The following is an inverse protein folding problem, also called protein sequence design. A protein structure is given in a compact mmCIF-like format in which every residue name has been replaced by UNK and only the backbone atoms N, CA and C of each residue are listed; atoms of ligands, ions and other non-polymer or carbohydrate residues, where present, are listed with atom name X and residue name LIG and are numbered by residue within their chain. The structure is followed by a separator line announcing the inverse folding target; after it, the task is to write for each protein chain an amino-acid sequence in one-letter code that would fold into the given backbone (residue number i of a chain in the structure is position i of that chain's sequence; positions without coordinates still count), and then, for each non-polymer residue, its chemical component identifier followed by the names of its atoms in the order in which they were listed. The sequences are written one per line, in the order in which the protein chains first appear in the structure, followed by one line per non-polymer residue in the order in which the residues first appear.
data_IF_250248889314
#
_entry.id   IF_250248889314
#
_cell.length_a   1.000
_cell.length_b   1.000
_cell.length_c   1.000
_cell.angle_alpha   90.00
_cell.angle_beta   90.00
_cell.angle_gamma   90.00
#
_symmetry.space_group_name_H-M   'P 1'
#
loop_
_entity.id
_entity.type
_entity.pdbx_description
1 polymer ?
#
# COMPACT_ATOMS: atom_id res chain seq x y z
N UNK A 1 -18.82 -16.99 -1.97
CA UNK A 1 -18.74 -15.81 -3.38
C UNK A 1 -18.65 -15.92 -4.20
N UNK A 2 -19.22 -15.86 -5.52
CA UNK A 2 -18.66 -16.06 -6.83
C UNK A 2 -17.57 -15.85 -7.44
N UNK A 3 -16.93 -16.03 -8.51
CA UNK A 3 -16.17 -15.21 -9.29
C UNK A 3 -16.26 -13.53 -9.54
N UNK A 4 -15.82 -12.80 -9.40
CA UNK A 4 -16.30 -11.54 -9.68
C UNK A 4 -16.75 -11.47 -11.43
N UNK A 5 -17.33 -11.00 -12.37
CA UNK A 5 -17.20 -10.78 -13.24
C UNK A 5 -16.35 -9.52 -14.04
N UNK A 6 -16.21 -9.53 -15.30
CA UNK A 6 -15.40 -8.16 -15.54
C UNK A 6 -16.07 -6.98 -15.45
N UNK A 7 -17.09 -6.68 -15.92
CA UNK A 7 -18.25 -5.41 -15.22
C UNK A 7 -18.32 -4.91 -13.57
N UNK A 8 -18.31 -6.44 -13.08
CA UNK A 8 -18.57 -6.02 -11.22
C UNK A 8 -16.96 -5.41 -11.19
N UNK A 9 -15.89 -5.93 -11.52
CA UNK A 9 -14.37 -5.20 -11.57
C UNK A 9 -14.32 -3.54 -12.08
N UNK A 10 -15.20 -3.18 -12.80
CA UNK A 10 -15.05 -2.24 -13.37
C UNK A 10 -15.92 -0.95 -12.62
N UNK A 11 -16.69 -1.47 -11.86
CA UNK A 11 -17.98 -0.85 -11.10
C UNK A 11 -17.87 -0.98 -9.78
N UNK A 12 -16.68 -1.84 -9.49
CA UNK A 12 -15.90 -1.42 -7.99
C UNK A 12 -14.74 -0.61 -8.33
N UNK A 13 -13.79 -0.59 -9.36
CA UNK A 13 -13.43 0.39 -9.50
C UNK A 13 -13.91 1.59 -9.85
N UNK A 14 -14.87 2.18 -10.39
CA UNK A 14 -15.25 3.12 -10.40
C UNK A 14 -16.06 3.78 -9.26
N UNK A 15 -16.33 2.84 -8.01
CA UNK A 15 -16.67 3.35 -6.74
C UNK A 15 -15.59 3.61 -6.11
N UNK A 16 -14.23 3.28 -6.19
CA UNK A 16 -13.23 3.17 -5.65
C UNK A 16 -13.08 5.53 -5.08
N UNK A 17 -12.22 5.23 -3.83
CA UNK A 17 -12.24 7.22 -3.39
C UNK A 17 -11.40 7.22 -4.78
N UNK A 18 -11.05 8.97 -4.98
CA UNK A 18 -11.07 8.99 -6.13
C UNK A 18 -9.14 9.28 -6.23
N UNK A 19 -8.59 9.32 -4.83
CA UNK A 19 -6.93 9.10 -4.54
C UNK A 19 -6.39 7.26 -5.19
N UNK A 20 -7.34 7.16 -4.92
CA UNK A 20 -7.01 5.40 -4.90
C UNK A 20 -6.91 5.52 -6.44
N UNK A 21 -8.37 5.48 -7.14
CA UNK A 21 -8.63 5.78 -8.74
C UNK A 21 -7.47 6.38 -8.98
N UNK A 22 -6.99 7.57 -9.11
CA UNK A 22 -5.55 8.27 -9.46
C UNK A 22 -4.52 7.44 -9.08
N UNK A 23 -4.81 6.63 -8.12
CA UNK A 23 -2.83 5.53 -8.25
C UNK A 23 -3.04 4.45 -8.93
N UNK A 24 -4.73 4.16 -9.07
CA UNK A 24 -4.71 2.76 -10.35
C UNK A 24 -5.13 3.22 -11.56
N UNK A 25 -4.76 4.47 -11.69
CA UNK A 25 -5.60 5.35 -12.63
C UNK A 25 -4.98 4.67 -14.47
N UNK A 26 -4.16 3.57 -14.50
CA UNK A 26 -4.26 2.64 -15.64
C UNK A 26 -4.69 1.50 -15.55
N UNK A 27 -5.11 1.06 -14.93
CA UNK A 27 -5.83 -0.24 -14.32
C UNK A 27 -7.16 -0.66 -15.42
N UNK A 28 -7.91 0.67 -15.92
CA UNK A 28 -9.29 0.20 -17.04
C UNK A 28 -7.89 -0.21 -18.20
N UNK A 29 -7.56 0.69 -18.88
CA UNK A 29 -6.33 0.31 -19.97
C UNK A 29 -5.58 -0.94 -20.37
N UNK A 30 -4.99 -0.98 -18.70
CA UNK A 30 -4.53 -3.14 -18.90
C UNK A 30 -4.94 -3.44 -18.82
N UNK A 31 -6.68 -3.46 -17.84
CA UNK A 31 -7.48 -4.41 -17.97
C UNK A 31 -7.99 -5.16 -19.43
N UNK A 32 -8.53 -3.86 -19.89
CA UNK A 32 -8.90 -4.08 -21.32
C UNK A 32 -7.84 -4.51 -22.33
N UNK A 33 -6.90 -3.94 -22.34
CA UNK A 33 -5.98 -4.72 -23.90
C UNK A 33 -5.27 -5.34 -23.44
N UNK A 34 -4.58 -6.11 -22.08
CA UNK A 34 -3.77 -6.63 -21.53
C UNK A 34 -4.57 -8.18 -21.09
N UNK A 35 -3.70 -9.04 -20.52
CA UNK A 35 -4.33 -10.02 -20.08
C UNK A 35 -4.13 -9.80 -18.62
N UNK A 36 -5.14 -10.06 -17.52
CA UNK A 36 -5.64 -9.96 -16.34
C UNK A 36 -4.50 -9.95 -15.39
N UNK A 37 -3.48 -10.95 -15.65
CA UNK A 37 -2.32 -10.75 -15.13
C UNK A 37 -1.27 -9.68 -14.82
N UNK A 38 -1.10 -8.70 -15.79
CA UNK A 38 -0.63 -7.64 -16.09
C UNK A 38 -1.00 -6.18 -14.78
N UNK A 39 -2.28 -6.38 -15.41
CA UNK A 39 -3.04 -5.13 -14.40
C UNK A 39 -2.92 -5.64 -12.86
N UNK A 40 -3.05 -6.66 -12.13
CA UNK A 40 -2.66 -7.52 -11.23
C UNK A 40 -1.20 -7.12 -10.56
N UNK A 41 -0.25 -7.41 -11.48
CA UNK A 41 1.39 -6.94 -11.18
C UNK A 41 1.38 -5.46 -11.15
N UNK A 42 0.95 -5.00 -11.90
CA UNK A 42 0.88 -3.25 -12.01
C UNK A 42 0.59 -2.75 -10.70
N UNK A 43 -0.76 -3.23 -10.31
CA UNK A 43 -1.86 -3.03 -8.99
C UNK A 43 -0.55 -3.24 -7.79
N UNK A 44 0.01 -4.45 -8.10
CA UNK A 44 0.67 -4.84 -6.70
C UNK A 44 1.93 -3.97 -6.55
N UNK A 45 2.58 -3.39 -7.06
CA UNK A 45 3.74 -2.03 -7.75
C UNK A 45 2.64 -1.17 -6.96
N UNK A 46 1.57 -0.71 -7.05
CA UNK A 46 0.82 0.56 -6.71
C UNK A 46 0.70 0.05 -5.07
N UNK A 47 -0.09 -0.76 -4.86
CA UNK A 47 0.12 -1.21 -3.22
C UNK A 47 1.13 -0.76 -2.69
N UNK A 48 2.29 -1.10 -2.78
CA UNK A 48 3.66 -1.87 -2.21
C UNK A 48 4.52 0.17 -2.28
N UNK A 49 3.95 1.05 -3.76
CA UNK A 49 4.24 2.43 -3.10
C UNK A 49 3.20 3.18 -2.06
N UNK A 50 2.05 2.67 -2.57
CA UNK A 50 1.37 3.39 -1.17
C UNK A 50 1.92 2.82 0.03
N UNK A 51 2.39 1.43 0.28
CA UNK A 51 2.79 1.19 1.98
C UNK A 51 4.16 1.78 2.37
N UNK A 52 4.70 1.99 1.26
CA UNK A 52 6.26 2.62 1.60
C UNK A 52 5.80 3.94 2.38
N UNK A 53 4.81 4.61 1.20
CA UNK A 53 4.72 6.28 1.42
C UNK A 53 3.62 6.26 2.75
N UNK A 54 3.16 5.06 3.02
CA UNK A 54 2.16 5.28 4.70
C UNK A 54 3.77 5.28 5.70
N UNK A 55 4.50 4.35 5.84
CA UNK A 55 5.56 4.23 6.27
C UNK A 55 6.34 5.95 6.24
N UNK A 56 6.46 6.19 5.07
CA UNK A 56 7.23 7.74 5.64
C UNK A 56 6.69 8.84 5.74
N UNK A 57 4.96 8.42 5.45
CA UNK A 57 4.02 9.89 6.15
C UNK A 57 3.69 9.74 7.87
N UNK A 58 3.98 8.55 8.13
CA UNK A 58 3.64 7.97 9.54
C UNK A 58 5.18 8.49 10.59
N UNK A 59 6.48 8.28 10.19
CA UNK A 59 7.36 8.84 10.49
C UNK A 59 7.62 10.02 10.88
N UNK A 60 7.38 11.08 9.41
CA UNK A 60 7.84 12.16 9.15
C UNK A 60 6.81 13.45 9.80
N UNK A 61 5.54 12.88 9.39
CA UNK A 61 4.30 13.43 10.63
C UNK A 61 4.17 12.80 12.00
N UNK A 62 4.22 11.84 12.42
CA UNK A 62 4.10 11.08 14.01
C UNK A 62 5.40 11.45 14.50
N UNK A 63 6.66 11.02 14.60
CA UNK A 63 7.66 11.07 14.99
C UNK A 63 8.76 12.27 15.13
N UNK A 64 8.08 13.08 13.47
CA UNK A 64 8.95 14.52 13.54
C UNK A 64 10.12 14.30 13.06
N UNK A 65 10.87 13.27 12.14
CA UNK A 65 11.95 12.65 11.83
C UNK A 65 12.10 13.70 10.30
N UNK A 66 13.34 13.99 10.62
CA UNK A 66 13.82 14.91 9.45
C UNK A 66 13.58 13.93 8.06
N UNK A 67 12.78 14.93 7.02
CA UNK A 67 12.40 14.33 5.87
C UNK A 67 13.00 13.33 4.92
N UNK A 68 14.55 14.11 5.00
CA UNK A 68 15.47 13.38 4.06
C UNK A 68 16.26 12.28 4.80
N UNK A 69 16.17 12.25 5.73
CA UNK A 69 16.50 10.86 6.18
C UNK A 69 15.58 9.81 6.58
N UNK A 70 14.16 10.56 6.48
CA UNK A 70 13.22 9.03 6.73
C UNK A 70 12.99 8.60 5.04
N UNK A 71 13.08 9.14 4.07
CA UNK A 71 13.12 9.18 2.72
C UNK A 71 14.59 8.03 2.48
N UNK A 72 15.64 8.38 2.89
CA UNK A 72 17.16 7.71 2.96
C UNK A 72 16.59 6.26 3.52
N UNK A 73 15.87 6.06 4.45
CA UNK A 73 16.06 5.20 5.65
C UNK A 73 15.08 4.25 4.81
N UNK A 74 14.01 4.63 3.86
CA UNK A 74 13.20 3.49 3.46
C UNK A 74 13.64 3.35 1.89
N UNK A 75 14.50 4.46 1.13
CA UNK A 75 14.74 3.41 -0.07
C UNK A 75 16.16 2.53 0.22
N UNK A 76 16.44 2.54 1.34
CA UNK A 76 17.75 1.35 1.92
C UNK A 76 16.76 0.19 2.13
N UNK A 77 15.96 0.00 2.50
CA UNK A 77 15.18 -0.52 3.49
C UNK A 77 14.44 -1.66 2.57
N UNK A 78 14.74 -3.24 2.32
CA UNK A 78 14.03 -3.79 1.47
C UNK A 78 12.76 -4.33 2.18
N UNK A 79 11.40 -4.10 1.43
CA UNK A 79 10.16 -4.23 2.10
C UNK A 79 9.89 -5.35 1.92
N UNK A 80 9.83 -6.41 3.22
CA UNK A 80 9.33 -8.31 3.18
C UNK A 80 7.76 -7.63 3.57
N UNK A 81 7.12 -8.80 3.05
CA UNK A 81 5.59 -8.75 3.50
C UNK A 81 5.37 -8.70 5.13
N UNK A 82 6.05 -9.75 5.86
CA UNK A 82 6.48 -9.50 7.54
C UNK A 82 6.89 -8.13 8.26
N UNK A 83 7.91 -8.15 7.21
CA UNK A 83 8.76 -6.67 7.85
C UNK A 83 8.16 -5.24 7.16
N UNK A 84 7.00 -5.34 6.42
CA UNK A 84 6.24 -4.28 6.38
C UNK A 84 5.08 -3.78 7.63
N UNK A 85 4.54 -5.30 7.92
CA UNK A 85 3.81 -5.41 9.65
C UNK A 85 4.30 -4.67 11.17
N UNK A 86 5.77 -5.24 10.97
CA UNK A 86 6.60 -4.93 11.82
C UNK A 86 6.81 -3.49 12.06
N UNK A 87 7.41 -3.06 10.46
CA UNK A 87 7.50 -1.21 9.93
C UNK A 87 6.23 -0.60 10.92
N UNK A 88 4.78 -1.32 10.21
CA UNK A 88 3.53 -0.67 10.36
C UNK A 88 3.37 -0.68 12.27
N UNK A 89 3.48 -1.80 12.62
CA UNK A 89 3.71 -1.52 14.30
C UNK A 89 4.35 -0.55 14.71
N UNK A 90 5.89 -0.24 14.48
CA UNK A 90 6.92 0.86 15.03
C UNK A 90 6.63 2.52 14.78
N UNK A 91 5.81 2.44 13.46
CA UNK A 91 5.25 3.76 13.22
C UNK A 91 4.19 3.85 13.71
N UNK A 92 3.24 3.66 13.54
CA UNK A 92 1.48 3.73 13.98
C UNK A 92 1.26 3.57 15.18
N UNK A 93 1.80 2.24 15.94
CA UNK A 93 2.11 1.89 17.24
C UNK A 93 0.61 1.07 17.46
N UNK A 94 0.32 0.38 16.62
CA UNK A 94 -1.05 -0.23 15.49
C UNK A 94 -1.10 -1.29 15.15
N UNK A 95 -1.44 -2.36 14.90
CA UNK A 95 -1.36 -3.45 14.24
C UNK A 95 -2.46 -3.17 12.91
N UNK A 96 -2.32 -3.60 12.38
CA UNK A 96 -2.76 -3.85 10.58
C UNK A 96 -3.91 -4.56 11.13
N UNK A 97 -5.11 -4.21 10.59
CA UNK A 97 -6.34 -5.15 10.97
C UNK A 97 -6.55 -6.33 10.09
N UNK A 98 -6.85 -7.30 10.94
CA UNK A 98 -7.14 -8.98 10.52
C UNK A 98 -7.70 -8.92 8.83
N UNK A 99 -8.67 -8.08 8.70
CA UNK A 99 -9.71 -8.21 7.29
C UNK A 99 -8.62 -7.21 6.27
N UNK A 100 -8.03 -6.58 6.45
CA UNK A 100 -6.84 -5.52 5.51
C UNK A 100 -5.71 -6.65 5.31
N UNK A 101 -5.09 -7.49 6.71
CA UNK A 101 -4.47 -8.36 5.72
C UNK A 101 -5.10 -9.86 5.15
N UNK A 102 -5.81 -10.13 5.42
CA UNK A 102 -6.49 -11.29 4.54
C UNK A 102 -6.65 -11.23 3.41
N UNK A 103 -7.10 -10.02 3.27
CA UNK A 103 -7.16 -9.47 1.05
C UNK A 103 -6.31 -9.50 0.76
N UNK A 104 -5.22 -9.11 1.30
CA UNK A 104 -4.14 -8.90 0.61
C UNK A 104 -3.70 -10.43 0.32
N UNK A 105 -3.36 -10.96 1.48
CA UNK A 105 -2.82 -12.27 1.22
C UNK A 105 -3.25 -13.44 0.13
N UNK A 106 -5.17 -13.42 0.59
CA UNK A 106 -5.11 -13.67 -0.69
C UNK A 106 -4.86 -13.04 -2.48
N UNK A 107 -4.92 -12.09 -2.64
CA UNK A 107 -4.46 -11.69 -4.00
C UNK A 107 -2.48 -11.97 -3.85
N UNK A 108 -2.18 -12.16 -2.85
CA UNK A 108 -0.63 -12.08 -3.41
C UNK A 108 -0.25 -13.78 -3.38
N UNK A 109 -1.20 -14.68 -2.96
CA UNK A 109 -0.80 -16.03 -3.90
C UNK A 109 -1.47 -16.48 -5.74
N UNK A 110 -2.34 -15.64 -5.78
CA UNK A 110 -2.12 -15.20 -7.22
C UNK A 110 -1.48 -14.58 -7.97
N UNK A 111 -0.54 -13.48 -7.44
CA UNK A 111 0.32 -12.60 -7.64
C UNK A 111 1.59 -13.80 -7.53
N UNK A 112 2.18 -14.54 -6.85
CA UNK A 112 3.20 -14.97 -6.18
C UNK A 112 3.27 -16.09 -7.29
N UNK A 113 1.77 -17.04 -7.89
CA UNK A 113 1.93 -18.03 -9.38
C UNK A 113 1.94 -17.40 -10.24
N UNK A 114 1.85 -16.35 -10.69
CA UNK A 114 1.74 -15.81 -11.90
C UNK A 114 3.62 -15.12 -11.94
N UNK A 115 4.14 -14.44 -11.39
CA UNK A 115 5.88 -14.51 -11.15
C UNK A 115 6.57 -15.79 -11.28
N UNK A 116 6.24 -17.02 -10.90
CA UNK A 116 6.91 -17.99 -10.84
C UNK A 116 6.56 -18.82 -11.92
N UNK A 117 5.37 -18.38 -12.97
CA UNK A 117 5.24 -18.62 -14.68
C UNK A 117 4.17 -19.78 -14.46
N UNK A 118 3.67 -20.05 -13.21
CA UNK A 118 2.64 -21.41 -12.82
C UNK A 118 1.24 -20.59 -13.99
N UNK A 119 0.44 -21.51 -14.42
CA UNK A 119 -1.07 -21.18 -14.95
C UNK A 119 -1.92 -20.63 -13.73
N UNK A 120 -2.41 -19.50 -13.72
CA UNK A 120 -3.57 -19.20 -12.77
C UNK A 120 -4.86 -18.80 -13.41
N UNK A 121 -5.92 -19.31 -12.98
CA UNK A 121 -7.10 -19.28 -13.77
C UNK A 121 -7.55 -18.20 -13.97
N UNK A 122 -8.32 -17.94 -15.06
CA UNK A 122 -8.52 -16.09 -15.34
C UNK A 122 -9.77 -15.68 -13.89
N UNK A 123 -10.62 -16.55 -13.42
CA UNK A 123 -11.24 -16.22 -12.20
C UNK A 123 -10.77 -15.93 -10.97
N UNK A 124 -9.52 -17.05 -10.54
CA UNK A 124 -8.74 -16.62 -9.60
C UNK A 124 -7.75 -15.15 -9.65
N UNK A 125 -7.40 -14.97 -10.66
CA UNK A 125 -6.75 -13.35 -11.11
C UNK A 125 -7.95 -12.23 -11.18
N UNK A 126 -9.33 -12.78 -11.19
CA UNK A 126 -10.47 -11.47 -11.03
C UNK A 126 -10.63 -11.24 -9.98
N UNK A 127 -10.25 -12.78 -9.00
CA UNK A 127 -10.98 -12.36 -7.40
C UNK A 127 -9.40 -11.74 -7.04
N UNK A 128 -8.10 -12.04 -7.43
CA UNK A 128 -7.58 -11.29 -6.85
C UNK A 128 -7.57 -9.54 -7.12
N UNK A 129 -7.78 -9.25 -8.02
CA UNK A 129 -8.17 -7.91 -8.34
C UNK A 129 -8.83 -7.12 -7.54
N UNK A 130 -10.47 -7.89 -7.01
CA UNK A 130 -10.91 -7.29 -6.14
C UNK A 130 -10.89 -7.52 -5.00
N UNK A 131 -10.11 -8.37 -4.23
CA UNK A 131 -8.77 -8.36 -3.46
C UNK A 131 -8.15 -7.01 -3.03
N UNK A 132 -7.69 -6.70 -4.09
CA UNK A 132 -6.72 -6.10 -4.26
C UNK A 132 -7.44 -4.16 -4.23
N UNK A 133 -8.50 -4.51 -4.41
CA UNK A 133 -9.13 -2.89 -4.24
C UNK A 133 -9.81 -2.85 -2.81
N UNK A 134 -10.18 -4.13 -2.36
CA UNK A 134 -10.80 -3.92 -0.88
C UNK A 134 -9.71 -3.71 -0.30
N UNK A 135 -8.68 -4.61 -0.34
CA UNK A 135 -7.50 -4.00 0.69
C UNK A 135 -7.17 -2.75 0.42
N UNK A 136 -7.13 -1.80 -0.69
CA UNK A 136 -6.71 -0.29 -0.94
C UNK A 136 -7.62 0.32 -0.29
N UNK A 137 -8.79 0.05 0.17
CA UNK A 137 -9.95 0.97 0.07
C UNK A 137 -9.70 0.93 2.20
N UNK A 138 -9.49 -0.47 2.52
CA UNK A 138 -9.49 -1.08 3.89
C UNK A 138 -8.16 -0.50 4.18
N UNK A 139 -6.78 -0.19 3.73
CA UNK A 139 -5.96 0.38 4.19
C UNK A 139 -5.81 1.72 4.25
N UNK A 140 -6.57 2.17 3.37
CA UNK A 140 -6.40 3.70 3.26
C UNK A 140 -7.17 4.10 4.45
N UNK A 141 -8.16 3.38 5.03
CA UNK A 141 -9.08 3.82 5.85
C UNK A 141 -8.92 3.96 7.31
N UNK A 142 -7.75 2.99 7.26
CA UNK A 142 -6.80 2.11 8.50
C UNK A 142 -5.99 3.48 8.95
N UNK A 143 -5.17 3.85 7.92
CA UNK A 143 -4.28 4.69 7.95
C UNK A 143 -4.56 6.01 8.64
N UNK A 144 -5.85 6.53 7.67
CA UNK A 144 -6.92 7.49 7.86
C UNK A 144 -6.85 7.52 9.22
N UNK A 145 -7.55 6.51 9.52
CA UNK A 145 -7.91 6.77 11.23
C UNK A 145 -6.54 6.73 12.04
N UNK A 146 -5.80 5.93 11.91
CA UNK A 146 -4.38 5.85 12.59
C UNK A 146 -3.42 7.18 12.72
N UNK A 147 -3.67 7.93 11.47
CA UNK A 147 -2.64 9.23 11.18
C UNK A 147 -2.65 10.60 10.36
N UNK A 148 -4.27 10.53 10.48
CA UNK A 148 -5.32 11.47 9.44
C UNK A 148 -4.44 11.80 8.00
N UNK A 149 -4.19 11.13 7.26
CA UNK A 149 -3.94 10.94 5.76
C UNK A 149 -4.33 9.74 5.50
N UNK A 150 -3.82 10.01 3.97
CA UNK A 150 -3.98 8.68 2.99
C UNK A 150 -2.81 8.27 2.67
N UNK A 151 -2.62 7.05 2.07
CA UNK A 151 -1.82 6.86 1.20
C UNK A 151 -1.71 6.44 0.02
N UNK A 152 -2.77 6.57 -0.37
CA UNK A 152 -2.84 6.88 -2.31
C UNK A 152 -2.73 8.29 -2.68
N UNK A 153 -3.28 9.32 -1.49
CA UNK A 153 -3.43 11.06 -2.20
C UNK A 153 -1.76 12.03 -2.19
N UNK A 154 -2.60 12.78 -2.22
CA UNK A 154 -1.04 13.87 -2.62
C UNK A 154 -0.55 14.26 -1.24
N UNK A 155 0.83 14.48 -1.06
CA UNK A 155 1.78 14.86 -0.11
C UNK A 155 1.59 16.02 0.42
N UNK A 156 0.77 17.08 -0.45
CA UNK A 156 0.73 18.35 0.14
C UNK A 156 -0.08 18.45 1.17
N UNK A 157 0.97 18.50 2.18
CA UNK A 157 0.36 19.15 3.82
C UNK A 157 0.34 18.02 4.66
N UNK A 158 0.77 16.72 4.36
CA UNK A 158 0.49 15.76 5.41
C UNK A 158 1.39 15.89 6.93
N UNK A 159 2.40 16.81 7.30
CA UNK A 159 3.20 16.92 7.87
C UNK A 159 2.79 18.25 8.68
N UNK A 160 1.64 19.04 8.28
CA UNK A 160 1.00 20.13 9.13
C UNK A 160 1.93 20.89 9.38
N UNK A 161 1.88 21.81 10.66
CA UNK A 161 2.93 22.77 11.19
C UNK A 161 4.18 22.60 11.79
N UNK A 162 4.20 20.99 12.48
CA UNK A 162 5.46 20.30 13.03
C UNK A 162 6.49 20.49 12.66
N UNK A 163 7.82 21.26 13.00
CA UNK A 163 8.40 21.68 12.66
C UNK A 163 9.54 19.86 13.37
N UNK A 164 10.63 19.87 11.72
CA UNK A 164 10.99 18.24 11.97
C UNK A 164 12.16 17.87 12.89
N UNK A 165 12.40 17.29 14.03
CA UNK A 165 13.98 17.05 14.59
C UNK A 165 14.87 17.58 13.79
N UNK A 166 16.15 17.99 14.45
CA UNK A 166 17.60 17.64 14.09
C UNK A 166 17.72 16.41 13.55
N UNK A 167 18.59 16.48 12.60
CA UNK A 167 19.30 15.00 12.21
C UNK A 167 19.90 13.98 13.01
N UNK A 168 20.30 14.78 13.96
CA UNK A 168 20.78 13.52 15.02
C UNK A 168 20.02 13.09 15.95
N UNK A 169 18.81 13.71 16.12
CA UNK A 169 17.72 13.22 16.92
C UNK A 169 16.78 12.32 16.15
N UNK A 170 16.81 12.62 14.81
CA UNK A 170 16.31 11.50 13.69
C UNK A 170 16.47 10.19 13.57
N UNK A 171 18.31 10.46 13.99
CA UNK A 171 18.66 8.83 13.23
C UNK A 171 18.15 8.11 14.80
N UNK A 172 18.19 8.31 15.98
CA UNK A 172 18.26 7.77 17.15
C UNK A 172 16.74 7.40 17.29
N UNK A 173 15.96 7.89 16.43
CA UNK A 173 14.34 7.83 16.19
C UNK A 173 14.48 6.64 15.17
N UNK A 174 15.42 6.61 14.09
CA UNK A 174 15.10 5.45 12.99
C UNK A 174 15.92 3.82 13.60
N UNK A 175 16.90 4.42 14.13
CA UNK A 175 17.38 3.32 15.02
C UNK A 175 16.48 2.43 16.04
N UNK A 176 15.68 3.38 16.67
CA UNK A 176 14.70 2.43 17.81
C UNK A 176 13.62 1.89 16.54
N UNK A 177 13.43 2.70 15.91
CA UNK A 177 12.86 1.80 15.01
C UNK A 177 13.11 0.38 13.91
N UNK A 178 14.34 0.51 13.89
CA UNK A 178 15.00 -0.23 13.32
C UNK A 178 15.24 -0.23 11.79
N UNK A 179 14.94 1.08 11.33
CA UNK A 179 15.35 1.62 9.98
C UNK A 179 16.54 1.60 9.56
N UNK A 180 17.57 1.56 10.40
CA UNK A 180 18.69 2.12 10.02
C UNK A 180 19.68 0.93 11.39
#
# INVERSE_FOLDING_TARGET
MGVPRRQTLCDKFDSLDDEIRRSFQHFPKLFNDFPAEVSLIHLFSKIETAQVKALYCGIVKLHRVNAQLAANALDNWEITRPGFRDKYKSVFNKELKKEVHERLLHAEKARDNIVHGKQVKDGAVRQALFDVFEYATLFSAQVKSDAGFTPFGKLTGFKGRASSLDKATSRWVLMGMKFL
#
